data_IF_859246026521
#
_entry.id   IF_859246026521
#
_cell.length_a   1.000
_cell.length_b   1.000
_cell.length_c   1.000
_cell.angle_alpha   90.00
_cell.angle_beta   90.00
_cell.angle_gamma   90.00
#
_symmetry.space_group_name_H-M   'P 1'
#
loop_
_entity.id
_entity.type
_entity.pdbx_description
1 polymer ?
#
# COMPACT_ATOMS: atom_id res chain seq x y z
N UNK A 1 61.01 10.40 -83.11
CA UNK A 1 60.15 10.78 -82.83
C UNK A 1 58.67 10.19 -82.52
N UNK A 2 57.86 10.07 -81.30
CA UNK A 2 56.67 9.68 -81.25
C UNK A 2 56.60 8.38 -80.45
N UNK A 3 55.73 7.46 -80.41
CA UNK A 3 55.10 7.63 -79.03
C UNK A 3 55.34 6.58 -78.38
N UNK A 4 55.37 6.22 -76.96
CA UNK A 4 54.85 4.78 -76.55
C UNK A 4 53.30 4.65 -75.95
N UNK A 5 52.35 4.18 -76.56
CA UNK A 5 51.29 4.29 -75.73
C UNK A 5 50.82 2.69 -75.12
N UNK A 6 50.81 2.17 -73.80
CA UNK A 6 50.06 0.84 -73.67
C UNK A 6 49.05 1.22 -73.38
N UNK A 7 48.08 0.33 -73.37
CA UNK A 7 46.63 0.52 -73.55
C UNK A 7 46.61 -0.50 -72.28
N UNK A 8 45.66 -0.06 -71.42
CA UNK A 8 45.75 -0.38 -69.99
C UNK A 8 44.73 -1.98 -70.07
N UNK A 9 44.93 -2.77 -69.76
CA UNK A 9 43.68 -4.00 -69.52
C UNK A 9 42.97 -3.70 -68.23
N UNK A 10 41.64 -3.00 -68.73
CA UNK A 10 40.62 -2.81 -66.99
C UNK A 10 40.30 -4.30 -66.54
N UNK A 11 40.71 -4.33 -65.22
CA UNK A 11 39.55 -5.40 -64.85
C UNK A 11 38.17 -5.39 -64.93
N UNK A 12 37.12 -6.63 -65.17
CA UNK A 12 35.92 -6.41 -65.20
C UNK A 12 35.60 -5.61 -63.30
N UNK A 13 35.07 -4.71 -63.24
CA UNK A 13 34.43 -4.57 -62.00
C UNK A 13 33.27 -5.38 -61.54
N UNK A 14 33.37 -6.30 -60.60
CA UNK A 14 32.43 -7.06 -60.00
C UNK A 14 31.24 -5.79 -59.84
N UNK A 15 29.71 -6.31 -60.34
CA UNK A 15 29.28 -5.99 -59.91
C UNK A 15 28.73 -5.90 -58.12
N UNK A 16 28.56 -4.70 -57.36
CA UNK A 16 28.10 -4.77 -56.00
C UNK A 16 26.85 -5.37 -55.72
N UNK A 17 25.78 -5.29 -56.92
CA UNK A 17 24.65 -5.60 -56.78
C UNK A 17 23.88 -6.82 -56.01
N UNK A 18 25.28 -8.06 -56.63
CA UNK A 18 24.71 -9.42 -56.13
C UNK A 18 24.83 -9.96 -55.38
N UNK A 19 25.33 -9.42 -53.88
CA UNK A 19 25.43 -10.01 -52.53
C UNK A 19 24.47 -9.01 -51.82
N UNK A 20 23.57 -8.03 -51.89
CA UNK A 20 22.08 -7.79 -51.12
C UNK A 20 21.48 -8.47 -50.96
N UNK A 21 20.92 -9.29 -52.12
CA UNK A 21 19.79 -9.80 -51.96
C UNK A 21 19.48 -10.99 -51.48
N UNK A 22 20.42 -11.55 -50.70
CA UNK A 22 20.27 -13.12 -49.89
C UNK A 22 20.68 -12.34 -48.92
N UNK A 23 20.37 -11.71 -48.10
CA UNK A 23 19.77 -11.85 -46.70
C UNK A 23 18.25 -12.37 -45.96
N UNK A 24 18.68 -13.70 -45.16
CA UNK A 24 17.49 -14.47 -44.74
C UNK A 24 16.57 -13.20 -44.27
N UNK A 25 15.56 -12.33 -44.97
CA UNK A 25 14.56 -11.37 -44.20
C UNK A 25 13.22 -12.21 -43.55
N UNK A 26 13.52 -13.47 -43.54
CA UNK A 26 12.85 -14.37 -42.60
C UNK A 26 12.82 -14.83 -40.96
N UNK A 27 14.01 -13.99 -40.70
CA UNK A 27 14.46 -14.33 -38.88
C UNK A 27 14.29 -13.07 -38.73
N UNK A 28 14.56 -11.65 -39.16
CA UNK A 28 14.15 -10.28 -38.31
C UNK A 28 13.04 -10.30 -37.63
N UNK A 29 11.95 -10.67 -38.97
CA UNK A 29 10.89 -10.26 -38.39
C UNK A 29 10.12 -11.08 -37.44
N UNK A 30 10.83 -12.41 -36.38
CA UNK A 30 9.88 -12.84 -35.73
C UNK A 30 11.20 -12.36 -34.70
N UNK A 31 12.20 -12.45 -34.59
CA UNK A 31 13.14 -11.54 -33.79
C UNK A 31 12.52 -9.91 -32.80
N UNK A 32 12.10 -9.33 -34.09
CA UNK A 32 11.67 -7.84 -33.43
C UNK A 32 10.04 -8.12 -33.15
N UNK A 33 9.82 -8.86 -33.02
CA UNK A 33 8.18 -9.08 -32.55
C UNK A 33 8.59 -10.47 -31.06
N UNK A 34 9.42 -11.05 -30.94
CA UNK A 34 9.43 -11.26 -29.62
C UNK A 34 10.19 -10.03 -28.45
N UNK A 35 10.91 -9.42 -28.96
CA UNK A 35 11.48 -7.97 -28.35
C UNK A 35 10.22 -6.86 -28.10
N UNK A 36 9.52 -6.63 -28.95
CA UNK A 36 8.42 -5.95 -28.66
C UNK A 36 7.14 -6.40 -28.11
N UNK A 37 6.95 -7.93 -27.99
CA UNK A 37 6.07 -8.65 -26.96
C UNK A 37 6.89 -8.79 -25.27
N UNK A 38 8.06 -9.00 -25.89
CA UNK A 38 8.74 -9.17 -23.89
C UNK A 38 8.83 -7.58 -23.25
N UNK A 39 9.26 -6.95 -24.15
CA UNK A 39 8.81 -5.42 -23.63
C UNK A 39 7.46 -4.91 -23.25
N UNK A 40 6.43 -5.36 -23.72
CA UNK A 40 5.49 -5.08 -23.54
C UNK A 40 5.01 -5.34 -22.23
N UNK A 41 5.38 -6.81 -22.08
CA UNK A 41 5.06 -7.69 -20.79
C UNK A 41 5.79 -6.93 -19.71
N UNK A 42 7.08 -6.43 -19.75
CA UNK A 42 7.49 -5.78 -18.56
C UNK A 42 7.21 -4.14 -18.76
N UNK A 43 6.62 -3.54 -19.49
CA UNK A 43 5.95 -2.37 -19.20
C UNK A 43 4.68 -3.04 -18.42
N UNK A 44 3.45 -3.81 -18.74
CA UNK A 44 3.08 -4.07 -18.30
C UNK A 44 3.07 -4.62 -16.49
N UNK A 45 3.93 -5.28 -16.52
CA UNK A 45 4.38 -5.80 -14.79
C UNK A 45 4.57 -4.05 -14.45
N UNK A 46 5.42 -3.39 -15.49
CA UNK A 46 5.63 -2.04 -14.22
C UNK A 46 4.03 -1.43 -13.98
N UNK A 47 2.93 -1.11 -14.98
CA UNK A 47 2.17 -0.98 -14.66
C UNK A 47 1.32 -1.52 -13.33
N UNK A 48 1.14 -2.83 -13.09
CA UNK A 48 0.58 -3.92 -12.05
C UNK A 48 1.40 -3.21 -11.03
N UNK A 49 2.30 -3.29 -11.26
CA UNK A 49 3.67 -2.59 -10.11
C UNK A 49 3.03 -1.63 -8.93
N UNK A 50 3.12 -0.24 -10.49
CA UNK A 50 3.31 0.90 -9.65
C UNK A 50 1.38 1.13 -9.06
N UNK A 51 0.32 0.78 -9.74
CA UNK A 51 -0.84 1.22 -9.85
C UNK A 51 -1.55 -0.02 -8.68
N UNK A 52 -1.58 -1.32 -8.91
CA UNK A 52 -2.03 -2.12 -8.04
C UNK A 52 -1.11 -2.71 -6.54
N UNK A 53 0.68 -3.15 -6.19
CA UNK A 53 0.92 -3.65 -5.55
C UNK A 53 1.36 -2.32 -4.31
N UNK A 54 1.55 -1.21 -5.33
CA UNK A 54 1.97 -0.42 -4.46
C UNK A 54 0.85 0.53 -3.67
N UNK A 55 -0.44 0.42 -3.97
CA UNK A 55 -2.09 1.17 -4.04
C UNK A 55 -2.24 0.21 -2.55
N UNK A 56 -1.95 -1.53 -2.82
CA UNK A 56 -2.73 -2.17 -1.44
C UNK A 56 -0.79 -2.53 -0.49
N UNK A 57 -0.01 -2.41 -1.29
CA UNK A 57 0.88 -1.90 0.10
C UNK A 57 0.92 -0.69 1.13
N UNK A 58 0.87 0.37 0.59
CA UNK A 58 0.02 1.91 1.24
C UNK A 58 -1.34 1.39 1.92
N UNK A 59 -1.88 0.88 1.69
CA UNK A 59 -3.15 0.51 2.53
C UNK A 59 -2.77 -0.60 3.99
N UNK A 60 -2.02 -1.81 3.52
CA UNK A 60 -1.23 -2.19 4.55
C UNK A 60 -0.74 -1.69 5.67
N UNK A 61 0.47 -0.63 5.27
CA UNK A 61 0.94 0.17 6.04
C UNK A 61 0.02 1.24 6.82
N UNK A 62 -0.64 1.84 6.06
CA UNK A 62 -1.67 2.82 6.88
C UNK A 62 -2.74 1.81 7.73
N UNK A 63 -2.87 0.77 7.87
CA UNK A 63 -3.85 0.14 8.21
C UNK A 63 -2.76 -0.32 9.67
N UNK A 64 -1.89 -0.81 9.35
CA UNK A 64 -1.10 -0.87 10.65
C UNK A 64 -0.49 0.32 11.55
N UNK A 65 -0.39 0.92 10.79
CA UNK A 65 0.08 2.62 11.53
C UNK A 65 -1.24 2.65 12.12
N UNK A 66 -2.29 2.66 11.60
CA UNK A 66 -3.46 3.32 12.87
C UNK A 66 -3.77 2.02 13.82
N UNK A 67 -3.13 0.78 13.41
CA UNK A 67 -3.67 -0.29 14.60
C UNK A 67 -2.53 -0.09 15.73
N UNK A 68 -1.07 0.30 15.20
CA UNK A 68 -0.21 0.96 16.67
C UNK A 68 -0.46 1.71 16.76
N UNK A 69 -1.08 3.32 16.34
CA UNK A 69 -1.77 4.28 17.44
C UNK A 69 -3.01 3.70 17.62
N UNK A 70 -4.17 3.75 17.50
CA UNK A 70 -4.94 2.46 18.24
C UNK A 70 -4.18 2.19 19.82
N UNK A 71 -3.46 1.51 19.48
CA UNK A 71 -3.17 0.88 20.50
C UNK A 71 -2.29 1.42 22.07
N UNK A 72 -1.18 2.17 21.09
CA UNK A 72 -1.18 3.49 21.95
C UNK A 72 -2.10 4.27 22.60
N UNK A 73 -2.71 5.08 22.11
CA UNK A 73 -4.01 5.51 22.44
C UNK A 73 -4.84 4.69 23.83
N UNK A 74 -5.01 3.69 23.94
CA UNK A 74 -5.42 2.58 24.52
C UNK A 74 -5.07 2.75 25.58
N UNK A 75 -3.39 2.25 25.38
CA UNK A 75 -2.74 2.37 26.69
C UNK A 75 -2.47 3.51 27.10
N UNK A 76 -2.40 4.49 26.69
CA UNK A 76 -2.42 5.98 27.49
C UNK A 76 -4.24 6.16 27.75
N UNK A 77 -4.94 5.20 27.72
CA UNK A 77 -5.96 5.91 28.51
C UNK A 77 -6.61 4.92 29.65
N UNK A 78 -5.83 3.57 29.54
CA UNK A 78 -5.73 2.46 30.31
C UNK A 78 -4.99 3.19 31.69
N UNK A 79 -3.69 3.95 31.00
CA UNK A 79 -2.57 4.88 31.79
C UNK A 79 -3.85 5.55 32.99
N UNK A 80 -4.15 6.58 32.55
CA UNK A 80 -5.39 7.70 33.06
C UNK A 80 -6.65 7.11 34.06
N UNK A 81 -6.66 5.70 33.44
CA UNK A 81 -7.95 4.99 34.58
C UNK A 81 -6.64 3.80 35.75
N UNK A 82 -5.60 3.82 35.43
CA UNK A 82 -5.09 3.74 36.54
C UNK A 82 -4.85 4.66 37.24
N UNK A 83 -3.97 5.94 37.67
CA UNK A 83 -4.66 7.08 38.01
C UNK A 83 -5.12 7.21 38.58
N UNK A 84 -6.04 7.65 38.07
CA UNK A 84 -8.01 7.27 38.83
C UNK A 84 -7.62 6.71 40.07
N UNK A 85 -7.50 5.10 40.17
CA UNK A 85 -7.26 4.33 40.63
C UNK A 85 -6.16 4.75 42.13
N UNK A 86 -5.14 5.18 41.56
CA UNK A 86 -3.84 5.48 42.73
C UNK A 86 -4.40 6.82 43.17
N UNK A 87 -5.01 7.80 42.83
CA UNK A 87 -6.04 9.10 43.66
C UNK A 87 -7.24 8.32 43.92
N UNK A 88 -7.55 6.95 43.95
CA UNK A 88 -8.71 6.63 44.46
C UNK A 88 -8.46 6.66 46.12
N UNK A 89 -7.24 5.65 45.84
CA UNK A 89 -7.04 4.64 47.44
C UNK A 89 -5.80 5.77 48.21
N UNK A 90 -5.93 7.03 47.93
CA UNK A 90 -5.46 7.63 49.20
C UNK A 90 -6.09 8.04 50.17
N UNK A 91 -6.02 8.97 51.23
CA UNK A 91 -6.51 9.23 52.32
C UNK A 91 -6.96 10.93 52.08
N UNK A 92 -6.13 11.82 51.01
CA UNK A 92 -6.44 13.28 51.22
C UNK A 92 -7.38 13.68 50.31
N UNK A 93 -7.68 15.32 51.04
CA UNK A 93 -8.94 15.69 50.65
C UNK A 93 -8.98 16.47 49.85
N UNK A 94 -10.43 17.05 49.15
CA UNK A 94 -10.85 17.89 47.88
C UNK A 94 -10.53 17.86 46.71
N UNK A 95 -8.66 18.63 46.72
CA UNK A 95 -7.62 18.14 45.31
C UNK A 95 -8.22 17.01 44.73
N UNK A 96 -8.20 15.99 45.12
CA UNK A 96 -9.00 14.66 44.57
C UNK A 96 -9.50 14.93 43.66
N UNK A 97 -10.98 15.25 44.10
CA UNK A 97 -12.26 15.09 43.16
C UNK A 97 -12.17 15.31 41.95
N UNK A 98 -11.52 16.96 41.61
CA UNK A 98 -11.26 17.60 40.58
C UNK A 98 -10.19 16.59 39.65
N UNK A 99 -8.92 15.96 40.13
CA UNK A 99 -7.76 15.15 39.87
C UNK A 99 -9.16 13.67 39.27
N UNK A 100 -9.39 12.81 40.13
CA UNK A 100 -9.96 12.07 39.33
C UNK A 100 -11.01 12.10 38.34
N UNK A 101 -11.83 12.90 38.01
CA UNK A 101 -12.70 13.78 37.23
C UNK A 101 -11.64 13.76 35.98
N UNK A 102 -10.59 14.42 35.96
CA UNK A 102 -9.84 14.89 35.27
C UNK A 102 -9.43 13.83 34.25
N UNK A 103 -8.90 12.85 35.40
CA UNK A 103 -8.19 11.29 34.94
C UNK A 103 -9.04 10.38 34.08
N UNK A 104 -10.33 10.74 34.88
CA UNK A 104 -11.67 9.87 33.88
C UNK A 104 -11.66 10.01 32.46
N UNK A 105 -11.67 11.72 32.64
CA UNK A 105 -11.99 12.32 31.46
C UNK A 105 -11.02 12.50 30.16
N UNK A 106 -9.85 12.01 30.53
CA UNK A 106 -9.02 11.72 29.90
C UNK A 106 -8.94 10.68 28.87
N UNK A 107 -8.94 9.66 29.90
CA UNK A 107 -9.45 8.45 29.84
C UNK A 107 -10.52 8.03 29.09
N UNK A 108 -11.73 8.57 28.91
CA UNK A 108 -11.84 8.85 27.86
C UNK A 108 -11.98 9.32 26.39
N UNK A 109 -11.02 10.49 26.42
CA UNK A 109 -10.94 11.18 25.57
C UNK A 109 -9.62 10.57 24.71
N UNK A 110 -9.06 9.59 25.55
CA UNK A 110 -7.90 8.78 24.80
C UNK A 110 -8.15 7.69 24.18
N UNK A 111 -9.19 7.32 24.31
CA UNK A 111 -10.08 5.89 24.05
C UNK A 111 -10.50 6.30 22.85
N UNK A 112 -11.34 7.29 22.50
CA UNK A 112 -12.21 7.81 21.72
C UNK A 112 -11.23 8.72 20.63
N UNK A 113 -9.72 8.94 21.25
CA UNK A 113 -8.83 9.29 19.85
C UNK A 113 -8.32 7.85 19.31
N UNK A 114 -8.34 6.92 19.93
CA UNK A 114 -7.97 5.54 19.49
C UNK A 114 -8.34 5.19 18.76
N UNK A 115 -10.01 5.06 18.75
CA UNK A 115 -11.24 5.05 17.62
C UNK A 115 -11.04 5.47 16.63
N UNK A 116 -10.84 6.53 17.18
CA UNK A 116 -10.81 8.01 15.68
C UNK A 116 -9.83 7.58 14.88
N UNK A 117 -8.70 7.44 15.02
CA UNK A 117 -7.95 6.71 14.61
C UNK A 117 -8.22 5.49 13.67
N UNK A 118 -8.49 4.36 13.99
CA UNK A 118 -8.73 3.08 13.78
C UNK A 118 -10.23 3.18 12.88
N UNK A 119 -10.94 4.43 13.19
CA UNK A 119 -12.08 4.64 11.84
C UNK A 119 -11.65 5.74 10.80
N UNK A 120 -10.71 5.55 10.77
CA UNK A 120 -10.09 6.49 9.53
C UNK A 120 -10.01 5.41 8.25
N UNK A 121 -9.29 4.18 8.77
CA UNK A 121 -9.09 3.49 7.77
C UNK A 121 -10.23 2.33 7.41
N UNK A 122 -11.39 2.37 7.54
CA UNK A 122 -12.15 1.49 8.05
C UNK A 122 -12.68 1.70 6.12
N UNK A 123 -13.34 0.85 5.64
CA UNK A 123 -13.99 0.89 4.06
C UNK A 123 -15.76 1.76 4.55
N UNK A 124 -15.74 2.77 5.28
CA UNK A 124 -16.59 3.37 5.03
C UNK A 124 -16.48 4.85 4.47
N UNK A 125 -17.34 5.07 3.69
CA UNK A 125 -17.29 6.93 3.17
C UNK A 125 -16.83 7.78 3.84
N UNK A 126 -16.69 8.82 3.14
CA UNK A 126 -16.26 9.99 4.15
C UNK A 126 -16.97 10.82 5.11
N UNK A 127 -18.38 10.58 4.69
CA UNK A 127 -19.47 11.11 5.51
C UNK A 127 -19.60 10.34 6.91
N UNK A 128 -19.99 8.83 6.38
CA UNK A 128 -20.26 8.27 7.81
C UNK A 128 -18.76 7.96 8.70
N UNK A 129 -17.73 7.65 8.35
CA UNK A 129 -16.68 8.46 8.96
C UNK A 129 -16.68 9.60 9.96
N UNK A 130 -17.61 10.59 9.41
CA UNK A 130 -17.20 11.88 10.27
C UNK A 130 -18.26 11.80 10.74
N UNK A 131 -19.43 10.92 10.44
CA UNK A 131 -20.36 11.17 11.79
C UNK A 131 -20.37 10.67 12.78
N UNK A 132 -19.37 8.85 12.68
CA UNK A 132 -19.23 8.06 13.76
C UNK A 132 -18.29 8.92 14.59
N UNK A 133 -16.71 8.92 13.35
CA UNK A 133 -16.01 9.98 14.43
C UNK A 133 -16.67 11.32 15.63
N UNK A 134 -18.00 11.79 15.16
CA UNK A 134 -18.61 13.06 16.24
C UNK A 134 -19.44 12.59 16.71
N UNK A 135 -20.33 11.06 16.73
CA UNK A 135 -20.82 10.57 17.13
C UNK A 135 -19.94 10.17 18.70
N UNK A 136 -18.68 9.37 18.37
CA UNK A 136 -17.48 9.00 19.47
C UNK A 136 -17.34 9.63 20.52
N UNK A 137 -16.93 10.79 19.81
CA UNK A 137 -16.44 12.31 20.94
C UNK A 137 -17.50 13.00 21.24
N UNK A 138 -18.78 12.88 20.45
CA UNK A 138 -19.74 13.12 21.68
C UNK A 138 -19.97 12.62 22.54
N UNK A 139 -20.35 11.20 22.86
CA UNK A 139 -20.04 10.49 23.94
C UNK A 139 -19.39 10.77 24.97
N UNK A 140 -17.54 10.84 24.46
CA UNK A 140 -16.58 10.66 25.71
C UNK A 140 -16.57 12.41 26.34
N UNK A 141 -17.02 13.35 25.26
CA UNK A 141 -17.49 15.06 25.84
C UNK A 141 -17.34 14.94 27.49
N UNK A 142 -18.42 14.19 28.00
CA UNK A 142 -19.13 14.49 28.90
C UNK A 142 -19.57 13.19 30.20
N UNK A 143 -17.54 12.50 30.19
CA UNK A 143 -17.56 11.56 31.00
C UNK A 143 -16.30 11.82 31.89
N UNK A 144 -16.74 12.05 33.06
CA UNK A 144 -16.46 12.67 34.25
C UNK A 144 -15.89 11.39 35.62
N UNK A 145 -16.82 10.74 35.34
CA UNK A 145 -16.50 9.79 36.67
C UNK A 145 -16.72 7.80 35.85
N UNK A 146 -16.24 7.24 37.13
CA UNK A 146 -15.51 5.74 36.27
C UNK A 146 -17.43 5.21 35.68
N UNK A 147 -18.30 5.58 36.35
CA UNK A 147 -19.55 4.74 35.75
C UNK A 147 -19.77 4.83 34.46
N UNK A 148 -19.98 6.34 33.73
CA UNK A 148 -19.57 7.17 32.93
C UNK A 148 -18.97 6.36 32.16
N UNK A 149 -17.83 6.39 32.33
CA UNK A 149 -16.80 6.13 31.35
C UNK A 149 -16.98 4.32 31.15
N UNK A 150 -17.60 3.63 32.18
CA UNK A 150 -17.73 2.26 31.87
C UNK A 150 -19.26 2.54 30.87
N UNK A 151 -20.29 2.72 31.05
CA UNK A 151 -20.77 2.93 30.15
C UNK A 151 -20.97 3.67 28.56
N UNK A 152 -19.77 4.79 28.66
CA UNK A 152 -18.87 5.04 27.70
C UNK A 152 -18.65 4.05 26.61
N UNK A 153 -17.63 3.44 27.40
CA UNK A 153 -16.98 2.11 26.39
C UNK A 153 -17.82 1.03 26.06
N UNK A 154 -18.95 0.97 26.66
CA UNK A 154 -19.79 -0.39 26.66
C UNK A 154 -20.84 0.61 24.79
N UNK A 155 -20.91 1.72 25.32
CA UNK A 155 -21.52 2.19 24.04
C UNK A 155 -20.97 2.65 22.45
N UNK A 156 -19.67 2.74 22.98
CA UNK A 156 -18.59 3.16 21.76
C UNK A 156 -18.03 1.66 21.37
N UNK A 157 -18.09 0.69 22.01
CA UNK A 157 -18.26 -1.01 21.63
C UNK A 157 -19.22 -1.07 20.21
N UNK A 158 -20.26 -0.95 20.87
CA UNK A 158 -21.75 -0.83 20.05
C UNK A 158 -22.11 -0.33 19.11
N UNK A 159 -21.58 0.71 19.16
CA UNK A 159 -21.57 2.09 17.81
C UNK A 159 -20.47 1.56 16.82
N UNK A 160 -19.62 0.97 17.38
CA UNK A 160 -18.41 0.43 16.43
C UNK A 160 -18.85 -0.99 15.93
N UNK A 161 -19.65 -1.66 16.53
CA UNK A 161 -20.18 -3.33 16.22
C UNK A 161 -18.88 -4.68 16.25
N UNK A 162 -19.15 -5.16 16.31
CA UNK A 162 -18.40 -6.38 15.82
C UNK A 162 -16.97 -6.38 15.34
N UNK A 163 -16.50 -5.67 15.16
CA UNK A 163 -15.37 -5.23 13.96
C UNK A 163 -14.22 -5.70 14.47
N UNK A 164 -13.81 -6.42 15.23
CA UNK A 164 -12.85 -7.66 15.62
C UNK A 164 -13.14 -8.86 13.82
N UNK A 165 -14.10 -9.12 13.13
CA UNK A 165 -14.36 -9.73 12.03
C UNK A 165 -13.94 -8.86 11.17
N UNK A 166 -14.51 -8.03 10.98
CA UNK A 166 -14.45 -6.57 9.63
C UNK A 166 -12.89 -6.73 9.72
N UNK A 167 -12.11 -6.56 11.15
CA UNK A 167 -10.91 -5.86 10.66
C UNK A 167 -10.01 -7.38 10.23
N UNK A 168 -10.37 -8.15 10.89
CA UNK A 168 -9.66 -9.70 10.56
C UNK A 168 -9.93 -10.00 8.55
N UNK A 169 -11.14 -9.56 8.30
CA UNK A 169 -11.55 -9.58 6.83
C UNK A 169 -10.66 -8.88 6.07
N UNK A 170 -10.63 -7.91 6.53
CA UNK A 170 -10.12 -6.45 5.68
C UNK A 170 -8.88 -6.56 5.41
N UNK A 171 -7.99 -7.21 6.95
CA UNK A 171 -6.03 -7.89 6.99
C UNK A 171 -6.12 -9.03 5.80
N UNK A 172 -7.20 -10.02 6.36
CA UNK A 172 -6.88 -11.22 4.60
C UNK A 172 -7.11 -10.53 3.86
N UNK A 173 -7.92 -9.71 3.48
CA UNK A 173 -8.06 -8.80 1.80
C UNK A 173 -7.33 -8.44 1.33
N UNK A 174 -6.73 -7.52 2.02
CA UNK A 174 -4.69 -6.43 1.81
C UNK A 174 -3.97 -7.73 1.46
N UNK A 175 -3.94 -8.76 2.68
CA UNK A 175 -2.62 -9.59 2.51
C UNK A 175 -2.80 -10.48 1.05
N UNK A 176 -4.26 -10.79 1.02
CA UNK A 176 -4.37 -11.53 -0.30
C UNK A 176 -3.82 -10.43 -2.03
N UNK A 177 -4.72 -9.21 -1.66
CA UNK A 177 -4.36 -8.73 -3.11
C UNK A 177 -2.87 -8.19 -2.75
N UNK A 178 -2.24 -7.65 -1.81
CA UNK A 178 -0.56 -7.51 -1.84
C UNK A 178 -0.03 -8.45 -2.24
N UNK A 179 -0.36 -9.90 -2.30
CA UNK A 179 0.58 -11.27 -2.49
C UNK A 179 0.05 -11.28 -3.97
N UNK A 180 -1.11 -11.22 -4.02
CA UNK A 180 -1.53 -11.51 -5.70
C UNK A 180 -0.59 -10.92 -6.63
N UNK A 181 -0.79 -9.31 -6.52
CA UNK A 181 -0.02 -8.11 -7.42
C UNK A 181 0.88 -8.90 -7.27
N UNK A 182 2.11 -8.62 -5.91
CA UNK A 182 3.33 -9.20 -6.02
C UNK A 182 3.79 -10.29 -6.43
N UNK A 183 2.84 -11.04 -6.62
CA UNK A 183 3.16 -12.58 -7.68
C UNK A 183 3.09 -12.52 -9.23
N UNK A 184 2.09 -11.68 -9.18
CA UNK A 184 1.60 -11.11 -10.56
C UNK A 184 2.70 -10.19 -11.98
N UNK A 185 3.27 -9.24 -10.44
CA UNK A 185 4.32 -8.21 -11.52
C UNK A 185 5.54 -8.81 -11.16
N UNK A 186 5.68 -9.86 -10.60
CA UNK A 186 6.73 -10.94 -10.31
C UNK A 186 7.10 -11.88 -12.18
N UNK A 187 6.00 -12.54 -11.98
CA UNK A 187 5.66 -13.64 -13.27
C UNK A 187 5.86 -12.70 -14.29
N UNK A 188 5.26 -11.49 -14.79
CA UNK A 188 4.95 -10.93 -15.18
C UNK A 188 6.52 -9.97 -15.98
N UNK A 189 7.26 -9.95 -14.96
CA UNK A 189 8.54 -9.29 -15.39
C UNK A 189 8.88 -10.26 -15.43
N UNK A 190 9.25 -11.71 -15.21
CA UNK A 190 9.96 -12.90 -15.68
C UNK A 190 9.84 -13.23 -16.92
N UNK A 191 8.97 -13.47 -17.14
CA UNK A 191 8.06 -13.64 -18.60
C UNK A 191 9.01 -13.11 -19.68
N UNK A 192 8.56 -11.55 -19.06
CA UNK A 192 8.72 -10.85 -20.32
C UNK A 192 10.14 -10.59 -20.38
N UNK A 193 11.15 -10.80 -19.00
CA UNK A 193 12.72 -10.32 -19.43
C UNK A 193 13.37 -11.69 -20.18
N UNK A 194 12.33 -13.22 -19.63
CA UNK A 194 12.98 -14.53 -20.65
C UNK A 194 11.98 -13.89 -22.36
N UNK A 195 11.17 -13.65 -22.65
CA UNK A 195 10.91 -13.71 -24.12
C UNK A 195 11.78 -12.40 -24.40
N UNK A 196 12.37 -11.34 -23.85
CA UNK A 196 13.21 -10.19 -24.45
C UNK A 196 14.37 -10.71 -24.89
N UNK A 197 15.38 -11.94 -23.88
CA UNK A 197 16.36 -12.45 -24.00
C UNK A 197 16.52 -13.43 -25.29
N UNK A 198 14.78 -13.83 -25.20
CA UNK A 198 14.47 -15.22 -26.56
C UNK A 198 14.91 -14.67 -27.72
N UNK A 199 14.08 -13.28 -27.72
CA UNK A 199 14.18 -12.46 -28.71
C UNK A 199 15.48 -11.67 -29.63
N UNK A 200 16.32 -11.73 -28.61
CA UNK A 200 17.83 -11.20 -28.58
C UNK A 200 18.47 -12.16 -29.28
N UNK A 201 18.23 -13.35 -28.48
CA UNK A 201 19.20 -14.68 -28.74
C UNK A 201 18.68 -15.45 -30.13
N UNK A 202 17.88 -14.73 -30.96
CA UNK A 202 17.58 -15.36 -32.11
C UNK A 202 17.30 -13.86 -33.32
N UNK A 203 18.30 -12.91 -33.41
CA UNK A 203 18.68 -11.41 -33.96
C UNK A 203 19.90 -12.18 -34.71
#
# INVERSE_FOLDING_TARGET
MNHAKKVAASKPKANPQATIENMPKKKLGKSIKYKMAGTAIILFSWIVQNYSFDSWDSKSKDYMESARDFSDMTRSSLLYENLYYVVNGSDDSMMKSALKREYIHQAAMKYVGGLTVSTVNRPLDTEDKQRLIDSLKGLASNVYDFDAFNNYILEADRLIGDTRKEAEEQVKEIKFWRTLFKNVYLLLYLVGTGVLIWGMKHE
#
